data_IF_344340982828
#
_entry.id   IF_344340982828
#
_cell.length_a   1.000
_cell.length_b   1.000
_cell.length_c   1.000
_cell.angle_alpha   90.00
_cell.angle_beta   90.00
_cell.angle_gamma   90.00
#
_symmetry.space_group_name_H-M   'P 1'
#
loop_
_entity.id
_entity.type
_entity.pdbx_description
1 polymer ?
#
# COMPACT_ATOMS: atom_id res chain seq x y z
N UNK A 1 -5.10 9.45 29.16
CA UNK A 1 -4.72 10.40 29.98
C UNK A 1 -4.96 11.37 29.27
N UNK A 2 -5.34 13.09 28.93
CA UNK A 2 -5.32 14.01 28.18
C UNK A 2 -3.98 15.03 28.47
N UNK A 3 -3.37 15.35 27.06
CA UNK A 3 -1.95 16.37 27.33
C UNK A 3 -2.76 17.74 27.26
N UNK A 4 -2.71 18.02 28.52
CA UNK A 4 -3.15 19.67 28.90
C UNK A 4 -2.12 20.30 28.55
N UNK A 5 -2.57 21.57 27.50
CA UNK A 5 -1.73 22.47 27.37
C UNK A 5 -1.91 23.79 27.83
N UNK A 6 -0.64 23.98 29.36
CA UNK A 6 -1.58 25.07 30.09
C UNK A 6 -1.44 26.60 29.46
N UNK A 7 -1.04 26.75 28.05
CA UNK A 7 -0.49 27.42 27.78
C UNK A 7 -1.47 28.10 25.99
N UNK A 8 -2.60 26.90 26.22
CA UNK A 8 -3.49 27.24 25.60
C UNK A 8 -4.74 27.83 26.53
N UNK A 9 -5.28 28.82 25.78
CA UNK A 9 -6.59 29.45 26.69
C UNK A 9 -8.13 29.18 25.80
N UNK A 10 -7.90 28.44 25.12
CA UNK A 10 -9.00 27.68 23.89
C UNK A 10 -9.48 28.51 23.36
N UNK A 11 -8.55 29.94 23.21
CA UNK A 11 -9.56 30.83 22.09
C UNK A 11 -9.12 31.32 20.49
N UNK A 12 -9.89 31.42 20.07
CA UNK A 12 -10.12 30.69 18.48
C UNK A 12 -9.00 32.05 18.04
N UNK A 13 -7.98 31.94 17.15
CA UNK A 13 -7.38 33.50 17.21
C UNK A 13 -7.70 33.49 16.02
N UNK A 14 -8.01 32.71 14.60
CA UNK A 14 -8.08 33.07 13.01
C UNK A 14 -9.36 32.23 12.84
N UNK A 15 -10.52 32.14 12.52
CA UNK A 15 -11.64 30.96 11.73
C UNK A 15 -10.88 30.57 11.05
N UNK A 16 -10.80 29.24 10.74
CA UNK A 16 -10.00 28.20 9.72
C UNK A 16 -11.13 27.14 8.84
N UNK A 17 -11.83 27.28 9.56
CA UNK A 17 -13.33 26.14 9.10
C UNK A 17 -13.49 26.44 7.56
N UNK A 18 -12.43 26.21 6.19
CA UNK A 18 -12.85 26.49 5.02
C UNK A 18 -13.35 25.28 4.94
N UNK A 19 -14.45 25.63 3.99
CA UNK A 19 -15.38 24.54 3.16
C UNK A 19 -14.22 23.75 1.87
N UNK A 20 -14.78 22.66 1.97
CA UNK A 20 -13.72 21.48 0.75
C UNK A 20 -12.79 21.40 1.49
N UNK A 21 -12.12 22.13 2.45
CA UNK A 21 -10.45 21.67 3.00
C UNK A 21 -10.71 20.41 3.50
N UNK A 22 -9.50 19.81 3.18
CA UNK A 22 -9.10 18.36 4.05
C UNK A 22 -9.32 18.37 5.69
N UNK A 23 -9.10 19.26 6.19
CA UNK A 23 -9.00 19.70 7.48
C UNK A 23 -10.33 20.54 8.47
N UNK A 24 -11.30 20.64 7.55
CA UNK A 24 -12.47 21.06 7.65
C UNK A 24 -13.77 20.24 7.44
N UNK A 25 -14.35 20.01 8.23
CA UNK A 25 -15.54 18.59 8.29
C UNK A 25 -16.68 19.25 9.22
N UNK A 26 -18.06 19.67 8.59
CA UNK A 26 -18.43 20.86 9.11
C UNK A 26 -19.18 19.54 9.80
N UNK A 27 -19.54 17.97 9.23
CA UNK A 27 -20.31 16.87 10.63
C UNK A 27 -19.53 16.34 11.10
N UNK A 28 -18.14 16.95 11.68
CA UNK A 28 -17.15 16.65 13.05
C UNK A 28 -17.67 17.53 14.14
N UNK A 29 -18.60 17.64 14.48
CA UNK A 29 -18.78 18.79 15.65
C UNK A 29 -18.52 18.95 16.89
N UNK A 30 -17.34 18.20 17.15
CA UNK A 30 -16.83 18.56 18.58
C UNK A 30 -14.91 18.26 17.91
N UNK A 31 -14.47 18.90 18.59
CA UNK A 31 -12.52 18.93 18.84
C UNK A 31 -12.92 16.99 19.09
N UNK A 32 -12.93 16.64 19.99
CA UNK A 32 -12.72 15.06 20.25
C UNK A 32 -13.13 14.61 19.09
N UNK A 33 -14.13 14.72 18.37
CA UNK A 33 -14.24 13.65 16.99
C UNK A 33 -13.13 13.84 15.99
N UNK A 34 -12.33 15.00 15.88
CA UNK A 34 -11.72 15.78 15.54
C UNK A 34 -10.71 15.08 15.68
N UNK A 35 -9.93 15.00 16.84
CA UNK A 35 -8.88 14.08 17.42
C UNK A 35 -8.93 12.68 17.27
N UNK A 36 -10.01 11.91 17.86
CA UNK A 36 -10.22 10.73 17.45
C UNK A 36 -10.49 10.20 15.35
N UNK A 37 -10.92 11.07 14.84
CA UNK A 37 -10.64 11.16 13.23
C UNK A 37 -9.77 10.80 12.98
N UNK A 38 -8.45 11.75 13.51
CA UNK A 38 -7.12 12.14 13.47
C UNK A 38 -6.16 10.89 13.65
N UNK A 39 -6.87 10.60 14.76
CA UNK A 39 -5.93 8.69 15.48
C UNK A 39 -6.16 7.97 14.45
N UNK A 40 -7.72 7.95 13.68
CA UNK A 40 -8.12 7.29 13.17
C UNK A 40 -7.68 7.05 11.73
N UNK A 41 -7.40 8.07 11.39
CA UNK A 41 -7.49 8.77 10.44
C UNK A 41 -6.01 9.20 10.03
N UNK A 42 -4.92 8.25 9.73
CA UNK A 42 -3.61 8.18 9.33
C UNK A 42 -3.26 6.82 8.69
N UNK A 43 -3.39 6.72 7.54
CA UNK A 43 -2.00 6.61 6.33
C UNK A 43 -2.17 7.88 6.05
N UNK A 44 -0.32 8.39 6.13
CA UNK A 44 0.45 9.44 5.44
C UNK A 44 -0.24 9.34 3.99
N UNK A 45 -1.04 10.51 3.49
CA UNK A 45 -1.39 10.27 2.19
C UNK A 45 0.26 11.38 0.98
N UNK A 46 0.82 11.03 1.33
CA UNK A 46 2.15 11.28 0.01
C UNK A 46 2.60 9.94 0.04
N UNK A 47 2.14 9.03 -0.28
CA UNK A 47 2.70 7.84 -1.28
C UNK A 47 1.85 7.09 -2.13
N UNK A 48 2.05 6.89 -3.27
CA UNK A 48 1.83 6.67 -4.58
C UNK A 48 0.65 5.87 -4.21
N UNK A 49 -0.44 5.79 -5.38
CA UNK A 49 -1.82 5.34 -5.70
C UNK A 49 -2.12 3.87 -4.76
N UNK A 50 -2.59 3.60 -3.96
CA UNK A 50 -2.65 2.55 -3.05
C UNK A 50 -3.91 1.69 -3.61
N UNK A 51 -2.93 0.50 -3.96
CA UNK A 51 -3.38 -0.65 -5.35
C UNK A 51 -4.56 -1.25 -4.40
N UNK A 52 -5.51 -1.48 -4.91
CA UNK A 52 -6.69 -1.90 -4.64
C UNK A 52 -6.46 -2.97 -4.28
N UNK A 53 -6.71 -4.19 -3.30
CA UNK A 53 -6.57 -5.57 -2.75
C UNK A 53 -6.73 -6.45 -4.41
N UNK A 54 -8.03 -6.21 -4.70
CA UNK A 54 -8.08 -6.65 -6.11
C UNK A 54 -6.67 -6.88 -7.49
N UNK A 55 -6.16 -5.83 -7.40
CA UNK A 55 -5.05 -5.11 -8.05
C UNK A 55 -4.00 -6.34 -7.74
N UNK A 56 -3.68 -5.55 -6.63
CA UNK A 56 -2.66 -6.36 -6.06
C UNK A 56 -2.73 -8.07 -6.59
N UNK A 57 -3.70 -8.77 -5.78
CA UNK A 57 -3.62 -10.39 -6.43
C UNK A 57 -3.43 -10.52 -7.93
N UNK A 58 -3.94 -9.46 -8.38
CA UNK A 58 -3.70 -10.22 -10.20
C UNK A 58 -2.65 -9.55 -10.24
N UNK A 59 -1.81 -8.65 -10.06
CA UNK A 59 -0.31 -8.40 -10.53
C UNK A 59 0.79 -9.25 -9.66
N UNK A 60 0.45 -9.73 -8.57
CA UNK A 60 1.43 -10.86 -7.85
C UNK A 60 0.73 -11.72 -8.53
N UNK A 61 -0.34 -12.47 -9.17
CA UNK A 61 -0.62 -13.80 -9.96
C UNK A 61 0.20 -13.60 -10.98
N UNK A 62 0.25 -12.54 -12.20
CA UNK A 62 1.24 -12.55 -12.96
C UNK A 62 2.57 -12.28 -13.16
N UNK A 63 2.78 -11.83 -11.78
CA UNK A 63 4.10 -11.87 -11.47
C UNK A 63 5.11 -13.35 -11.40
N UNK A 64 4.11 -13.55 -10.62
CA UNK A 64 4.02 -15.57 -10.59
C UNK A 64 4.40 -16.29 -11.43
N UNK A 65 3.40 -15.95 -12.46
CA UNK A 65 3.50 -16.67 -13.66
C UNK A 65 3.95 -16.57 -14.91
N UNK A 66 4.98 -14.99 -14.82
CA UNK A 66 6.18 -14.58 -15.83
C UNK A 66 7.38 -15.49 -15.19
N UNK A 67 7.59 -15.78 -13.73
CA UNK A 67 8.64 -16.55 -13.19
C UNK A 67 8.26 -18.04 -13.30
N UNK A 68 7.10 -18.42 -13.38
CA UNK A 68 7.17 -20.21 -13.77
C UNK A 68 7.01 -20.34 -15.22
N UNK A 69 7.05 -19.47 -15.63
CA UNK A 69 7.61 -19.50 -17.30
C UNK A 69 8.79 -19.74 -17.77
N UNK A 70 9.90 -19.12 -17.13
CA UNK A 70 11.02 -18.42 -17.49
C UNK A 70 11.75 -19.88 -16.55
N UNK A 71 11.27 -20.13 -15.58
CA UNK A 71 11.69 -21.76 -15.24
C UNK A 71 11.48 -22.68 -15.88
N UNK A 72 10.06 -22.80 -16.63
CA UNK A 72 9.97 -24.11 -17.54
C UNK A 72 10.78 -23.96 -18.55
N UNK A 73 11.06 -23.02 -18.99
CA UNK A 73 12.11 -22.96 -20.54
C UNK A 73 13.12 -23.37 -19.70
N UNK A 74 13.81 -22.83 -19.24
CA UNK A 74 15.37 -23.11 -18.37
C UNK A 74 15.49 -24.67 -18.15
N UNK A 75 14.32 -25.21 -17.31
CA UNK A 75 14.49 -26.59 -17.34
C UNK A 75 14.02 -27.83 -18.16
N UNK A 76 13.50 -27.26 -19.43
CA UNK A 76 13.20 -27.55 -20.67
C UNK A 76 14.61 -27.96 -21.30
N UNK A 77 15.21 -26.44 -21.36
CA UNK A 77 16.47 -27.14 -21.89
C UNK A 77 17.23 -27.30 -21.44
N UNK A 78 17.57 -27.59 -20.26
CA UNK A 78 18.38 -28.35 -19.37
C UNK A 78 18.21 -29.80 -19.43
N UNK A 79 17.16 -30.20 -19.12
CA UNK A 79 16.52 -31.56 -19.73
C UNK A 79 16.45 -32.13 -21.40
N UNK A 80 16.62 -31.23 -21.69
CA UNK A 80 17.10 -31.85 -23.37
C UNK A 80 18.44 -31.73 -23.50
N UNK A 81 19.63 -31.01 -22.97
CA UNK A 81 20.73 -30.51 -22.68
C UNK A 81 21.47 -32.45 -22.37
N UNK A 82 20.58 -32.61 -21.20
CA UNK A 82 21.28 -33.77 -20.46
C UNK A 82 20.16 -35.21 -21.20
N UNK A 83 19.51 -35.25 -21.53
CA UNK A 83 18.98 -36.22 -22.56
C UNK A 83 19.69 -36.72 -23.74
N UNK A 84 20.44 -35.26 -24.65
CA UNK A 84 21.17 -35.26 -25.54
C UNK A 84 22.67 -35.41 -25.31
N UNK A 85 23.39 -35.37 -23.99
CA UNK A 85 24.51 -35.64 -23.55
C UNK A 85 24.30 -37.35 -23.07
N UNK A 86 23.55 -37.85 -22.35
CA UNK A 86 23.09 -39.30 -22.26
C UNK A 86 22.95 -40.11 -23.28
N UNK A 87 22.39 -39.88 -24.29
CA UNK A 87 21.94 -40.56 -25.24
C UNK A 87 22.41 -40.55 -26.90
N UNK A 88 23.01 -39.70 -27.48
CA UNK A 88 23.80 -39.01 -28.38
C UNK A 88 25.35 -39.07 -28.01
N UNK A 89 25.80 -38.16 -27.10
CA UNK A 89 27.45 -37.64 -26.90
C UNK A 89 27.63 -38.93 -26.45
N UNK A 90 27.22 -39.55 -25.14
CA UNK A 90 27.83 -41.06 -24.18
C UNK A 90 27.84 -41.62 -24.59
N UNK A 91 26.79 -42.47 -25.87
CA UNK A 91 26.79 -43.27 -25.85
C UNK A 91 27.51 -43.81 -27.19
#
# INVERSE_FOLDING_TARGET
>A
MLKEYPDDDGRVICDMNVEGMRWYNRNLSKVDDYRKSREKAAPHRNVGEVMTRRETVRYTFYAVLAGLTIVAVFATAWILLWLFSAYVWFK
#
